data_IF_210005679957
#
_entry.id   IF_210005679957
#
_cell.length_a   1.000
_cell.length_b   1.000
_cell.length_c   1.000
_cell.angle_alpha   90.00
_cell.angle_beta   90.00
_cell.angle_gamma   90.00
#
_symmetry.space_group_name_H-M   'P 1'
#
loop_
_entity.id
_entity.type
_entity.pdbx_description
1 polymer ?
#
# COMPACT_ATOMS: atom_id res chain seq x y z
N UNK A 1 22.80 33.94 -1.00
CA UNK A 1 21.91 32.37 -1.66
C UNK A 1 22.18 31.31 -0.43
N UNK A 2 21.60 31.25 0.96
CA UNK A 2 21.95 30.77 2.12
C UNK A 2 21.85 29.35 0.93
N UNK A 3 22.63 28.21 1.11
CA UNK A 3 22.51 27.05 0.40
C UNK A 3 21.65 26.20 1.69
N UNK A 4 20.57 25.43 1.45
CA UNK A 4 19.66 24.71 2.10
C UNK A 4 20.69 23.83 3.09
N UNK A 5 20.61 23.67 4.49
CA UNK A 5 21.39 22.33 4.39
C UNK A 5 21.08 20.85 4.16
N UNK A 6 22.00 20.48 3.47
CA UNK A 6 21.79 19.07 2.86
C UNK A 6 20.81 18.22 3.77
N UNK A 7 19.74 18.25 3.11
CA UNK A 7 18.90 16.81 4.12
C UNK A 7 19.32 15.35 3.77
N UNK A 8 19.57 14.79 5.04
CA UNK A 8 20.23 13.35 5.02
C UNK A 8 19.56 12.61 4.09
N UNK A 9 20.23 12.13 3.45
CA UNK A 9 19.48 10.68 2.27
C UNK A 9 18.78 9.59 2.37
N UNK A 10 19.20 9.62 3.98
CA UNK A 10 18.52 8.67 4.69
C UNK A 10 17.21 8.53 5.23
N UNK A 11 16.62 7.42 5.25
CA UNK A 11 15.28 7.58 5.78
C UNK A 11 14.74 6.85 6.79
N UNK A 12 15.80 6.41 7.38
CA UNK A 12 15.35 5.22 8.88
C UNK A 12 15.35 6.24 9.95
N UNK A 13 16.42 7.59 10.19
CA UNK A 13 16.04 8.43 10.94
C UNK A 13 14.45 9.04 11.27
N UNK A 14 13.98 8.79 10.29
CA UNK A 14 12.32 9.61 10.14
C UNK A 14 11.29 8.58 10.80
N UNK A 15 11.66 7.41 10.83
CA UNK A 15 10.91 6.07 11.03
C UNK A 15 10.17 6.01 12.62
N UNK A 16 8.91 6.02 12.15
CA UNK A 16 8.02 5.93 13.39
C UNK A 16 6.85 4.91 12.89
N UNK A 17 6.63 4.10 14.04
CA UNK A 17 5.09 3.17 14.08
C UNK A 17 3.80 3.70 14.73
N UNK A 18 2.69 4.10 14.21
CA UNK A 18 1.40 4.64 14.43
C UNK A 18 0.50 3.48 14.46
N UNK A 19 0.41 3.23 12.98
CA UNK A 19 -0.50 1.90 12.39
C UNK A 19 0.25 1.36 11.32
N UNK A 20 1.23 1.47 11.14
CA UNK A 20 1.86 0.48 10.01
C UNK A 20 2.43 -1.06 11.22
N UNK A 21 3.12 -1.58 10.29
CA UNK A 21 3.48 -2.70 10.60
C UNK A 21 4.96 -3.09 11.58
N UNK A 22 5.70 -1.74 11.02
CA UNK A 22 7.25 -1.43 11.77
C UNK A 22 7.37 0.28 11.35
N UNK A 23 7.70 0.69 11.12
CA UNK A 23 8.32 2.22 10.94
C UNK A 23 7.95 3.11 9.60
N UNK A 24 6.99 2.19 8.86
CA UNK A 24 6.36 2.84 7.50
C UNK A 24 5.69 4.50 7.52
N UNK A 25 4.95 4.43 8.48
CA UNK A 25 4.22 6.21 8.89
C UNK A 25 5.18 6.71 8.58
N UNK A 26 6.60 6.91 9.56
CA UNK A 26 7.25 8.19 9.70
C UNK A 26 8.15 7.82 8.42
N UNK A 27 8.42 6.99 7.53
CA UNK A 27 9.04 6.46 6.20
C UNK A 27 8.33 7.92 5.13
N UNK A 28 6.95 7.13 5.11
CA UNK A 28 6.39 7.83 4.32
C UNK A 28 5.96 9.28 4.52
N UNK A 29 5.40 9.37 5.57
CA UNK A 29 5.45 10.95 6.28
C UNK A 29 7.07 11.94 5.36
N UNK A 30 8.20 11.13 5.75
CA UNK A 30 9.13 12.01 5.55
C UNK A 30 9.06 11.95 3.77
N UNK A 31 9.08 10.93 3.26
CA UNK A 31 9.02 10.82 1.46
C UNK A 31 8.19 12.36 0.85
N UNK A 32 6.62 11.62 1.66
CA UNK A 32 5.90 12.63 1.15
C UNK A 32 5.77 14.15 1.72
N UNK A 33 7.12 14.66 2.57
CA UNK A 33 7.34 16.06 2.62
C UNK A 33 8.50 16.37 1.67
N UNK A 34 9.16 15.52 1.51
CA UNK A 34 10.42 16.07 0.80
C UNK A 34 9.90 16.26 -0.74
N UNK A 35 9.00 15.45 -1.74
CA UNK A 35 8.25 15.61 -2.49
C UNK A 35 7.36 16.71 -2.61
N UNK A 36 6.83 17.25 -1.47
CA UNK A 36 5.75 19.11 -1.75
C UNK A 36 4.57 18.01 -1.38
N UNK A 37 4.21 16.87 -1.04
CA UNK A 37 2.70 16.51 -1.22
C UNK A 37 2.31 16.63 0.20
N UNK A 38 1.59 17.31 0.72
CA UNK A 38 0.39 17.72 1.80
C UNK A 38 -0.47 16.56 2.23
N UNK A 39 -1.63 17.28 1.14
CA UNK A 39 -2.42 15.93 1.20
C UNK A 39 -2.84 14.91 -0.37
N UNK A 40 -3.29 13.69 -0.22
CA UNK A 40 -3.05 13.29 -1.69
C UNK A 40 -3.95 11.81 -1.29
N UNK A 41 -4.11 10.72 -2.26
CA UNK A 41 -4.87 10.17 -2.79
C UNK A 41 -3.76 8.51 -2.50
N UNK A 42 -4.62 7.60 -2.28
CA UNK A 42 -3.66 6.65 -1.63
C UNK A 42 -4.33 5.38 -2.30
N UNK A 43 -3.86 4.24 -2.64
CA UNK A 43 -4.51 2.73 -2.45
C UNK A 43 -3.89 2.06 -1.77
N UNK A 44 -4.45 0.95 -1.70
CA UNK A 44 -3.67 -0.49 -0.16
C UNK A 44 -4.38 -1.73 -0.66
N UNK A 45 -3.81 -2.86 -1.04
CA UNK A 45 -3.64 -3.62 -1.43
C UNK A 45 -3.24 -4.62 -0.57
N UNK A 46 -4.37 -5.80 0.58
CA UNK A 46 -3.95 -6.21 1.43
C UNK A 46 -4.19 -6.20 2.81
N UNK A 47 -5.39 -5.28 2.85
CA UNK A 47 -5.57 -4.10 4.32
C UNK A 47 -6.02 -4.56 5.28
N UNK A 48 -6.02 -5.90 5.25
CA UNK A 48 -6.94 -7.23 6.62
C UNK A 48 -7.73 -6.65 6.79
N UNK A 49 -7.99 -6.07 8.09
CA UNK A 49 -9.26 -4.99 8.85
C UNK A 49 -8.93 -3.72 8.69
N UNK A 50 -7.85 -3.31 8.10
CA UNK A 50 -7.48 -1.19 7.82
C UNK A 50 -7.01 -1.23 9.18
N UNK A 51 -6.89 -1.74 10.35
CA UNK A 51 -6.55 -1.95 11.86
C UNK A 51 -4.76 -1.35 11.89
N UNK A 52 -4.07 -2.50 11.09
CA UNK A 52 -2.60 -2.12 11.06
C UNK A 52 -2.29 -2.32 9.51
N UNK A 53 -1.80 -1.00 8.58
CA UNK A 53 -1.38 -0.95 7.46
C UNK A 53 -1.13 0.71 7.09
N UNK A 54 -0.56 0.22 5.80
CA UNK A 54 0.49 1.69 5.41
C UNK A 54 -0.37 2.78 5.53
N UNK A 55 -1.72 2.80 4.84
CA UNK A 55 -2.42 3.98 4.54
C UNK A 55 -3.15 4.69 5.86
N UNK A 56 -3.39 3.96 7.01
CA UNK A 56 -4.60 4.90 7.71
C UNK A 56 -3.90 5.64 8.23
N UNK A 57 -2.31 6.12 8.50
CA UNK A 57 -2.17 7.28 9.41
C UNK A 57 -2.12 8.23 8.26
N UNK A 58 -2.21 8.01 7.08
CA UNK A 58 -2.11 9.09 5.72
C UNK A 58 -4.07 9.22 5.79
N UNK A 59 -4.88 8.34 6.22
CA UNK A 59 -6.01 8.35 6.03
C UNK A 59 -6.18 9.51 7.20
N UNK A 60 -5.57 9.74 8.64
CA UNK A 60 -6.33 10.26 9.85
C UNK A 60 -5.21 11.38 9.04
N UNK A 61 -4.38 11.85 8.51
CA UNK A 61 -3.92 12.79 7.88
C UNK A 61 -4.51 13.73 7.02
N UNK A 62 -5.89 12.99 6.56
CA UNK A 62 -6.42 14.06 5.91
C UNK A 62 -6.64 13.45 4.47
N UNK A 63 -5.61 12.51 3.78
CA UNK A 63 -6.07 11.68 2.74
C UNK A 63 -6.69 11.07 2.76
N UNK A 64 -7.60 11.10 1.49
CA UNK A 64 -8.34 10.16 0.89
C UNK A 64 -7.95 8.99 -0.17
N UNK A 65 -8.76 7.48 0.30
CA UNK A 65 -8.31 6.33 -0.57
C UNK A 65 -8.99 5.53 -1.06
N UNK A 66 -8.42 4.49 -1.66
CA UNK A 66 -9.20 2.89 -2.17
C UNK A 66 -8.35 1.92 -1.09
N UNK A 67 -8.91 0.64 -0.53
CA UNK A 67 -8.15 -0.20 -0.01
C UNK A 67 -9.25 -1.47 -0.37
N UNK A 68 -8.53 -2.04 -0.97
CA UNK A 68 -8.69 -3.48 -1.89
C UNK A 68 -8.37 -5.08 -0.93
N UNK A 69 -9.32 -5.91 -0.45
CA UNK A 69 -8.77 -6.56 0.46
C UNK A 69 -9.72 -8.40 -0.13
N UNK A 70 -9.12 -9.09 -0.56
CA UNK A 70 -9.19 -10.69 -0.64
C UNK A 70 -10.33 -11.48 0.04
N UNK A 71 -10.05 -11.21 1.19
CA UNK A 71 -11.16 -12.13 2.86
C UNK A 71 -12.03 -11.27 2.78
N UNK A 72 -13.30 -11.76 3.07
CA UNK A 72 -14.71 -11.08 3.27
C UNK A 72 -14.88 -11.22 4.85
N UNK A 73 -13.80 -12.06 5.59
CA UNK A 73 -13.50 -12.10 7.05
C UNK A 73 -13.86 -10.69 8.09
N UNK A 74 -12.85 -9.75 7.29
CA UNK A 74 -12.81 -8.21 7.52
C UNK A 74 -13.91 -7.47 7.87
N UNK A 75 -15.00 -7.92 6.88
CA UNK A 75 -16.29 -6.95 6.31
C UNK A 75 -17.23 -6.22 7.47
N UNK A 76 -16.99 -6.61 8.75
CA UNK A 76 -17.89 -6.32 9.78
C UNK A 76 -16.57 -5.15 10.90
N UNK A 77 -15.36 -5.48 10.81
CA UNK A 77 -14.75 -4.60 11.33
C UNK A 77 -14.09 -3.15 10.87
N UNK A 78 -14.24 -3.49 9.29
CA UNK A 78 -13.44 -2.35 8.77
C UNK A 78 -15.81 -1.79 8.45
N UNK A 79 -16.12 -1.82 8.66
CA UNK A 79 -17.46 -1.54 8.77
C UNK A 79 -17.84 -0.49 9.74
N UNK A 80 -17.66 -1.33 10.99
CA UNK A 80 -17.62 -0.38 12.12
C UNK A 80 -17.01 0.38 12.81
N UNK A 81 -15.23 0.22 12.01
CA UNK A 81 -14.49 1.16 12.28
C UNK A 81 -13.98 2.48 11.20
N UNK A 82 -14.25 2.02 10.33
CA UNK A 82 -14.02 3.27 9.15
C UNK A 82 -15.43 3.54 8.75
N UNK A 83 -16.66 2.89 9.10
CA UNK A 83 -17.69 3.78 8.55
C UNK A 83 -18.38 4.77 8.21
N UNK A 84 -17.88 6.30 9.39
CA UNK A 84 -17.50 7.06 8.57
C UNK A 84 -16.71 7.66 7.59
N UNK A 85 -15.78 7.25 6.90
CA UNK A 85 -14.70 7.70 6.14
C UNK A 85 -15.40 7.24 4.46
N UNK A 86 -16.30 6.14 4.78
CA UNK A 86 -16.72 5.03 3.75
C UNK A 86 -17.84 6.03 3.80
N UNK A 87 -18.47 6.65 4.25
CA UNK A 87 -20.23 6.97 3.81
C UNK A 87 -19.76 8.39 3.25
N UNK A 88 -18.77 9.25 3.89
CA UNK A 88 -18.11 10.72 3.39
C UNK A 88 -17.42 10.51 2.48
N UNK A 89 -16.86 9.67 1.38
CA UNK A 89 -16.24 9.03 0.57
C UNK A 89 -15.17 9.55 0.58
N UNK A 90 -14.58 9.79 2.12
CA UNK A 90 -13.27 9.58 2.50
C UNK A 90 -11.92 8.30 1.43
N UNK A 91 -12.91 7.28 1.99
CA UNK A 91 -12.05 5.98 1.95
C UNK A 91 -13.34 5.29 0.95
N UNK A 92 -12.83 4.63 -0.34
CA UNK A 92 -13.90 3.73 -0.83
C UNK A 92 -13.06 2.17 -0.49
N UNK A 93 -14.04 1.17 -0.23
CA UNK A 93 -13.04 -0.25 -0.04
C UNK A 93 -14.27 -1.17 -0.68
N UNK A 94 -13.43 -2.48 -1.25
CA UNK A 94 -13.75 -3.54 -2.31
C UNK A 94 -12.86 -4.46 -1.52
N UNK A 95 -13.94 -6.11 -1.59
CA UNK A 95 -13.63 -6.89 -1.10
C UNK A 95 -13.59 -7.74 -2.52
N UNK A 96 -12.49 -8.40 -2.54
CA UNK A 96 -12.01 -9.49 -4.01
C UNK A 96 -10.75 -9.21 -4.01
N UNK A 97 -10.24 -10.90 -4.50
CA UNK A 97 -9.00 -11.10 -4.76
C UNK A 97 -8.19 -10.46 -6.18
N UNK A 98 -7.15 -9.69 -5.58
CA UNK A 98 -6.37 -8.95 -6.56
C UNK A 98 -5.18 -9.91 -7.11
N UNK A 99 -5.52 -9.88 -8.71
CA UNK A 99 -4.63 -11.03 -9.01
C UNK A 99 -3.74 -9.98 -10.87
N UNK A 100 -2.70 -10.39 -11.42
CA UNK A 100 -2.35 -9.44 -12.89
C UNK A 100 -3.32 -9.53 -13.35
N UNK A 101 -4.01 -10.24 -14.08
CA UNK A 101 -4.98 -10.37 -14.31
C UNK A 101 -6.20 -8.98 -14.72
N UNK A 102 -6.47 -8.39 -12.85
CA UNK A 102 -7.15 -7.70 -12.42
C UNK A 102 -7.24 -6.20 -12.06
N UNK A 103 -5.75 -6.17 -11.68
CA UNK A 103 -5.35 -5.12 -10.66
C UNK A 103 -5.77 -3.54 -11.64
N UNK A 104 -5.74 -3.59 -12.46
CA UNK A 104 -5.79 -2.29 -12.76
C UNK A 104 -7.41 -1.61 -12.79
N UNK A 105 -8.09 -2.97 -13.45
CA UNK A 105 -9.33 -2.89 -13.44
C UNK A 105 -9.85 -2.92 -11.43
N UNK A 106 -9.56 -3.41 -10.94
CA UNK A 106 -10.00 -3.11 -9.71
C UNK A 106 -9.15 -1.93 -8.99
N UNK A 107 -8.39 -1.73 -8.93
CA UNK A 107 -8.11 -0.23 -8.38
C UNK A 107 -9.25 0.82 -8.81
N UNK A 108 -8.79 0.79 -10.69
CA UNK A 108 -9.63 2.07 -11.39
C UNK A 108 -11.54 2.24 -10.60
N UNK A 109 -12.12 0.77 -10.11
CA UNK A 109 -13.39 0.51 -10.02
C UNK A 109 -13.35 1.31 -8.36
N UNK A 110 -12.08 0.82 -7.26
CA UNK A 110 -11.93 1.45 -6.20
C UNK A 110 -12.22 2.62 -6.08
N UNK A 111 -11.30 3.26 -7.24
CA UNK A 111 -10.61 4.51 -7.03
C UNK A 111 -12.09 5.60 -7.44
N UNK A 112 -12.86 5.11 -8.19
CA UNK A 112 -13.88 6.02 -8.65
C UNK A 112 -14.60 6.26 -7.50
N UNK A 113 -15.06 5.42 -6.39
CA UNK A 113 -15.62 5.59 -5.64
C UNK A 113 -15.08 6.77 -4.02
N UNK A 114 -13.70 7.44 -4.55
CA UNK A 114 -13.48 8.63 -4.04
C UNK A 114 -12.83 10.28 -5.12
N UNK A 115 -13.94 9.86 -6.49
CA UNK A 115 -13.24 10.49 -7.69
C UNK A 115 -11.33 10.12 -8.01
N UNK A 116 -10.90 9.80 -7.84
CA UNK A 116 -9.68 9.45 -8.08
C UNK A 116 -9.45 8.83 -9.58
N UNK A 117 -8.73 9.06 -10.61
CA UNK A 117 -7.89 8.99 -11.43
C UNK A 117 -7.05 7.97 -11.07
N UNK A 118 -6.08 6.27 -11.45
CA UNK A 118 -5.27 5.59 -11.36
C UNK A 118 -4.12 6.32 -11.60
N UNK A 119 -3.93 6.97 -12.88
CA UNK A 119 -2.95 7.64 -13.53
C UNK A 119 -2.54 8.79 -12.92
N UNK A 120 -3.31 9.30 -11.87
CA UNK A 120 -3.21 10.46 -10.86
C UNK A 120 -2.98 9.99 -9.09
N UNK A 121 -2.89 8.78 -9.11
CA UNK A 121 -2.43 8.11 -7.78
C UNK A 121 -1.49 8.55 -7.03
N UNK A 122 -1.18 8.92 -5.73
CA UNK A 122 0.11 9.71 -5.27
C UNK A 122 0.97 8.43 -4.27
N UNK A 123 -0.04 7.36 -4.11
CA UNK A 123 0.85 6.05 -3.17
C UNK A 123 -0.34 5.06 -3.17
N UNK A 124 0.63 4.13 -3.44
CA UNK A 124 0.16 2.82 -3.72
C UNK A 124 0.96 1.85 -2.66
N UNK A 125 0.36 0.88 -1.99
CA UNK A 125 0.61 0.30 -0.79
C UNK A 125 0.49 -1.54 -1.92
N UNK A 126 1.28 -2.46 -1.80
CA UNK A 126 1.10 -3.98 -2.39
C UNK A 126 1.72 -4.66 -1.12
N UNK A 127 0.72 -5.68 -0.32
CA UNK A 127 1.63 -6.51 0.17
C UNK A 127 0.00 -7.42 0.58
N UNK A 128 0.40 -8.76 -0.22
CA UNK A 128 -0.03 -10.19 -0.86
C UNK A 128 0.40 -11.16 -0.09
N UNK A 129 1.10 -10.89 1.16
CA UNK A 129 1.70 -12.49 1.53
C UNK A 129 2.38 -13.29 0.42
N UNK A 130 3.06 -12.28 -0.28
CA UNK A 130 3.97 -13.41 -1.45
C UNK A 130 3.98 -13.33 -3.00
N UNK A 131 2.88 -12.88 -3.55
CA UNK A 131 2.47 -12.89 -5.03
C UNK A 131 2.65 -11.66 -5.93
N UNK A 132 3.09 -10.51 -4.88
CA UNK A 132 3.57 -9.38 -5.00
C UNK A 132 4.07 -8.41 -6.16
N UNK A 133 5.09 -9.26 -6.30
CA UNK A 133 6.01 -8.79 -7.93
C UNK A 133 5.19 -9.20 -9.05
N UNK A 134 4.12 -9.74 -8.84
CA UNK A 134 3.43 -10.38 -10.12
C UNK A 134 2.35 -8.69 -10.37
N UNK A 135 1.52 -8.52 -9.14
CA UNK A 135 1.06 -7.41 -9.64
C UNK A 135 1.62 -6.15 -9.81
N UNK A 136 2.95 -6.13 -9.52
CA UNK A 136 3.46 -4.40 -9.50
C UNK A 136 3.70 -5.02 -11.18
N UNK A 137 4.27 -6.32 -11.49
CA UNK A 137 4.34 -6.06 -13.42
C UNK A 137 3.62 -6.00 -13.79
N UNK A 138 2.58 -6.33 -13.68
CA UNK A 138 0.99 -6.00 -14.09
C UNK A 138 0.47 -4.87 -14.01
N UNK A 139 1.28 -3.83 -13.37
CA UNK A 139 0.43 -2.67 -12.83
C UNK A 139 0.88 -1.89 -14.22
N UNK A 140 -0.64 -0.76 -14.67
CA UNK A 140 -0.50 0.05 -15.83
C UNK A 140 -0.06 1.40 -14.91
N UNK A 141 -0.53 2.12 -14.26
CA UNK A 141 -0.75 3.04 -13.23
C UNK A 141 0.80 3.23 -12.43
N UNK A 142 1.23 4.48 -12.66
CA UNK A 142 2.69 5.03 -11.75
C UNK A 142 2.45 5.89 -10.62
N UNK A 143 2.24 5.23 -10.24
CA UNK A 143 2.45 6.29 -8.76
C UNK A 143 3.01 7.45 -7.87
N UNK A 144 3.24 8.34 -7.57
CA UNK A 144 4.48 8.91 -7.03
C UNK A 144 5.58 8.25 -6.38
N UNK A 145 4.57 7.38 -5.61
CA UNK A 145 5.17 6.39 -4.31
C UNK A 145 4.67 5.02 -4.09
N UNK A 146 5.27 4.37 -3.96
CA UNK A 146 5.26 2.95 -4.20
C UNK A 146 6.11 1.61 -3.19
N UNK A 147 5.03 1.33 -2.41
CA UNK A 147 5.49 0.55 -1.27
C UNK A 147 5.35 -0.88 -1.44
N UNK A 148 6.35 -2.18 -1.81
CA UNK A 148 6.00 -3.22 -1.80
C UNK A 148 6.49 -4.18 -0.84
N UNK A 149 5.83 -5.45 -0.73
CA UNK A 149 6.51 -6.35 0.11
C UNK A 149 7.51 -6.64 -0.51
N UNK A 150 8.57 -7.19 0.38
CA UNK A 150 9.90 -8.29 0.06
C UNK A 150 10.41 -9.14 1.04
N UNK A 151 10.80 -9.59 0.64
CA UNK A 151 11.27 -10.58 1.39
C UNK A 151 13.20 -10.53 1.98
N UNK A 152 13.38 -9.82 3.38
CA UNK A 152 14.57 -9.48 3.38
C UNK A 152 15.54 -11.02 4.13
N UNK A 153 14.74 -12.18 3.81
CA UNK A 153 15.99 -13.38 3.85
C UNK A 153 16.44 -14.12 2.54
N UNK A 154 15.81 -13.23 1.62
CA UNK A 154 16.84 -13.09 0.26
C UNK A 154 17.56 -12.16 0.25
N UNK A 155 18.68 -11.65 0.54
CA UNK A 155 19.61 -10.07 0.40
C UNK A 155 20.31 -10.72 -0.77
N UNK A 156 20.45 -8.83 -1.16
CA UNK A 156 21.48 -9.18 -2.46
C UNK A 156 22.72 -10.16 -2.64
N UNK A 157 23.38 -10.96 -3.35
CA UNK A 157 23.00 -10.85 -5.31
C UNK A 157 21.54 -11.62 -5.23
N UNK A 158 20.67 -12.66 -4.13
CA UNK A 158 20.04 -13.54 -4.46
C UNK A 158 19.06 -12.72 -5.06
N UNK A 159 18.49 -13.28 -6.09
CA UNK A 159 17.51 -12.74 -7.07
C UNK A 159 15.86 -13.83 -7.01
N UNK A 160 15.09 -13.73 -6.37
CA UNK A 160 14.75 -15.11 -6.13
C UNK A 160 13.14 -14.32 -6.84
N UNK A 161 12.28 -15.33 -6.97
CA UNK A 161 10.94 -14.94 -8.17
C UNK A 161 9.96 -16.06 -7.52
N UNK A 162 8.89 -15.64 -7.05
CA UNK A 162 8.24 -17.09 -6.80
C UNK A 162 7.29 -17.75 -7.87
N UNK A 163 7.09 -18.94 -8.06
CA UNK A 163 6.53 -19.14 -8.82
C UNK A 163 5.11 -18.94 -9.00
N UNK A 164 4.28 -17.89 -10.31
CA UNK A 164 2.82 -17.36 -9.62
C UNK A 164 1.97 -18.17 -9.75
N UNK A 165 0.98 -18.51 -8.72
CA UNK A 165 0.09 -19.30 -7.99
C UNK A 165 -1.09 -18.40 -7.84
N UNK A 166 -2.41 -18.58 -8.59
CA UNK A 166 -3.84 -17.80 -8.65
C UNK A 166 -4.20 -18.23 -6.89
N UNK A 167 -4.02 -19.79 -7.01
CA UNK A 167 -4.15 -20.41 -5.62
C UNK A 167 -3.72 -19.58 -4.16
N UNK A 168 -2.24 -19.10 -4.43
CA UNK A 168 -1.32 -19.32 -3.56
C UNK A 168 -1.93 -18.69 -2.44
N UNK A 169 -1.71 -19.16 -0.97
CA UNK A 169 -2.12 -18.27 0.03
C UNK A 169 -1.14 -18.79 1.58
N UNK A 170 -0.69 -17.54 1.67
CA UNK A 170 0.72 -17.88 3.31
C UNK A 170 0.09 -18.85 3.86
N UNK A 171 1.21 -19.43 4.62
CA UNK A 171 0.83 -20.46 5.31
C UNK A 171 2.11 -20.51 6.73
N UNK A 172 1.89 -19.24 7.25
CA UNK A 172 3.24 -18.57 7.95
C UNK A 172 4.35 -19.10 7.70
N UNK A 173 4.81 -19.24 6.47
CA UNK A 173 6.14 -20.11 6.11
C UNK A 173 6.79 -18.51 6.07
N UNK A 174 8.36 -18.38 6.68
CA UNK A 174 9.29 -17.56 6.24
C UNK A 174 9.81 -17.30 4.96
N UNK A 175 9.86 -18.39 4.01
CA UNK A 175 10.52 -18.04 2.49
C UNK A 175 9.56 -17.42 1.36
N UNK A 176 8.25 -16.82 1.84
CA UNK A 176 7.50 -16.56 0.77
C UNK A 176 8.06 -15.26 0.51
N UNK A 177 7.49 -14.60 -1.08
CA UNK A 177 7.64 -13.60 -1.63
C UNK A 177 9.05 -13.68 -2.46
N UNK A 178 9.08 -12.31 -3.32
CA UNK A 178 10.10 -12.45 -3.93
C UNK A 178 11.66 -11.32 -3.13
N UNK A 179 12.78 -11.51 -3.50
CA UNK A 179 14.06 -10.40 -2.96
C UNK A 179 13.64 -9.32 -3.17
N UNK A 180 14.46 -8.20 -2.84
CA UNK A 180 14.73 -6.79 -3.76
C UNK A 180 15.14 -7.06 -5.09
#
# INVERSE_FOLDING_TARGET
RQSLPAQPRRLEPFGFKVYSQSDEDGILQEIFARIGVTQGTFCEIGVENGLECNTLYLLHKGWRGAWLEGSARHRKTVREKFGSVLRNGRLAWRIGYVTPDNINASMARTLAGIDCDPEALDFLSIDIDGMDIWLLEALASRPKVLCIEYNAKFPPPLDKRPVYDPAYAWKGGDYAGSSL
#
